data_IF_743225993926
#
_entry.id   IF_743225993926
#
_cell.length_a   1.000
_cell.length_b   1.000
_cell.length_c   1.000
_cell.angle_alpha   90.00
_cell.angle_beta   90.00
_cell.angle_gamma   90.00
#
_symmetry.space_group_name_H-M   'P 1'
#
loop_
_entity.id
_entity.type
_entity.pdbx_description
1 polymer ?
#
# COMPACT_ATOMS: atom_id res chain seq x y z
N UNK A 1 -12.70 8.76 6.41
CA UNK A 1 -11.33 9.96 5.58
C UNK A 1 -12.32 9.68 4.49
N UNK A 2 -11.61 11.13 3.77
CA UNK A 2 -12.10 11.49 2.55
C UNK A 2 -11.55 10.15 1.03
N UNK A 3 -11.97 9.80 0.38
CA UNK A 3 -12.38 8.84 -0.55
C UNK A 3 -10.99 9.07 -1.39
N UNK A 4 -10.15 9.98 -1.71
CA UNK A 4 -8.78 10.38 -2.33
C UNK A 4 -7.68 10.23 -1.41
N UNK A 5 -8.08 9.78 -0.21
CA UNK A 5 -7.18 9.31 1.18
C UNK A 5 -5.71 8.33 0.26
N UNK A 6 -4.30 8.91 0.50
CA UNK A 6 -3.78 8.11 0.20
C UNK A 6 -3.23 6.66 1.19
N UNK A 7 -3.18 5.62 0.65
CA UNK A 7 -3.14 4.31 1.32
C UNK A 7 -1.88 4.54 2.66
N UNK A 8 -0.74 5.50 2.75
CA UNK A 8 0.30 6.05 3.15
C UNK A 8 -0.26 6.91 4.49
N UNK A 9 -0.95 7.52 4.44
CA UNK A 9 -2.13 7.85 5.28
C UNK A 9 -2.64 7.08 6.26
N UNK A 10 -3.14 6.33 5.72
CA UNK A 10 -4.06 5.46 6.31
C UNK A 10 -3.25 4.17 6.85
N UNK A 11 -2.26 4.04 6.58
CA UNK A 11 -1.40 3.26 7.36
C UNK A 11 -0.43 3.99 8.58
N UNK A 12 -0.12 5.41 8.60
CA UNK A 12 0.18 6.01 9.70
C UNK A 12 -0.81 5.96 10.62
N UNK A 13 -1.99 6.25 10.19
CA UNK A 13 -4.00 6.00 11.09
C UNK A 13 -3.90 4.71 11.45
N UNK A 14 -3.36 3.59 10.87
CA UNK A 14 -3.88 2.58 11.96
C UNK A 14 -2.74 2.05 12.77
N UNK A 15 -1.34 2.99 12.47
CA UNK A 15 -0.41 2.58 13.86
C UNK A 15 -0.60 3.45 14.64
N UNK A 16 -1.36 4.40 14.53
CA UNK A 16 -1.60 5.30 15.80
C UNK A 16 -3.16 4.42 16.45
N UNK A 17 -3.92 4.25 15.37
CA UNK A 17 -5.18 3.27 16.56
C UNK A 17 -4.65 1.86 17.21
N UNK A 18 -3.64 1.23 16.46
CA UNK A 18 -3.04 0.13 17.34
C UNK A 18 -2.38 0.89 18.31
N UNK A 19 -1.31 1.75 18.58
CA UNK A 19 -0.72 2.10 20.08
C UNK A 19 -1.63 2.57 20.67
N UNK A 20 -3.06 3.28 20.61
CA UNK A 20 -3.92 3.73 21.42
C UNK A 20 -5.10 2.81 21.82
N UNK A 21 -5.52 1.69 20.85
CA UNK A 21 -6.49 0.73 20.77
C UNK A 21 -6.08 -0.53 21.02
N UNK A 22 -5.03 -1.03 20.53
CA UNK A 22 -4.67 -2.62 19.91
C UNK A 22 -5.04 -3.04 19.34
N UNK A 23 -4.77 -4.31 18.66
CA UNK A 23 -4.28 -4.22 17.27
C UNK A 23 -6.09 -4.98 16.63
N UNK A 24 -6.62 -5.48 17.50
CA UNK A 24 -7.90 -5.93 17.47
C UNK A 24 -8.59 -4.26 16.42
N UNK A 25 -8.35 -3.29 17.30
CA UNK A 25 -8.90 -2.09 16.65
C UNK A 25 -8.33 -1.54 15.60
N UNK A 26 -6.73 -1.95 15.00
CA UNK A 26 -6.51 -1.47 14.08
C UNK A 26 -6.73 -2.41 12.85
N UNK A 27 -7.08 -3.93 13.47
CA UNK A 27 -7.25 -4.66 11.88
C UNK A 27 -9.04 -4.45 11.94
N UNK A 28 -9.56 -3.86 12.54
CA UNK A 28 -11.04 -3.05 12.49
C UNK A 28 -11.00 -2.23 11.32
N UNK A 29 -10.15 -1.17 11.58
CA UNK A 29 -10.09 -0.49 10.73
C UNK A 29 -9.24 -0.61 9.49
N UNK A 30 -8.20 -1.61 9.15
CA UNK A 30 -8.28 -1.25 8.24
C UNK A 30 -9.18 -2.57 7.23
N UNK A 31 -9.69 -3.07 7.99
CA UNK A 31 -10.87 -3.90 7.28
C UNK A 31 -11.80 -2.81 6.39
N UNK A 32 -12.31 -1.80 7.42
CA UNK A 32 -13.53 -1.40 6.72
C UNK A 32 -13.32 -0.30 5.75
N UNK A 33 -11.56 0.07 5.75
CA UNK A 33 -10.69 0.80 4.39
C UNK A 33 -10.58 -0.10 3.82
N UNK A 34 -10.29 -1.13 3.77
CA UNK A 34 -10.07 -2.57 2.70
C UNK A 34 -10.87 -2.49 2.20
N UNK A 35 -11.98 -2.97 2.42
CA UNK A 35 -13.58 -3.57 2.26
C UNK A 35 -14.12 -1.68 1.20
N UNK A 36 -14.01 -0.71 1.44
CA UNK A 36 -14.01 0.12 0.39
C UNK A 36 -12.82 0.83 -0.50
N UNK A 37 -11.62 0.66 -0.38
CA UNK A 37 -10.52 1.20 -1.28
C UNK A 37 -9.77 -0.17 -1.10
N UNK A 38 -9.61 -1.28 -1.67
CA UNK A 38 -8.49 -2.14 -2.40
C UNK A 38 -6.81 -1.33 -2.66
N UNK A 39 -6.13 -1.83 -1.99
CA UNK A 39 -4.73 -1.64 -1.62
C UNK A 39 -3.96 -3.09 -1.07
N UNK A 40 -3.34 -2.77 -1.99
CA UNK A 40 -2.10 -4.27 -1.33
C UNK A 40 -1.32 -4.33 -1.01
N UNK A 41 -0.44 -3.16 -0.67
CA UNK A 41 0.01 -2.15 0.58
C UNK A 41 -0.95 -2.27 2.14
N UNK A 42 -2.27 -1.81 2.21
CA UNK A 42 -2.86 -2.12 3.23
C UNK A 42 -2.85 -3.27 3.37
N UNK A 43 -3.46 -4.54 2.67
CA UNK A 43 -3.37 -5.78 2.44
C UNK A 43 -1.97 -6.21 3.48
N UNK A 44 -1.06 -5.94 2.81
CA UNK A 44 0.65 -6.50 3.40
C UNK A 44 -0.06 -6.21 4.99
N UNK A 45 -0.23 -4.95 5.24
CA UNK A 45 -0.37 -4.45 6.86
C UNK A 45 -1.36 -5.02 7.41
N UNK A 46 -2.48 -5.52 6.60
CA UNK A 46 -3.60 -6.44 7.59
C UNK A 46 -2.96 -7.73 7.74
N UNK A 47 -2.27 -8.44 6.75
CA UNK A 47 -1.91 -9.88 7.51
C UNK A 47 -0.71 -9.62 8.39
N UNK A 48 0.26 -8.67 8.46
CA UNK A 48 0.78 -8.66 9.66
C UNK A 48 0.39 -8.56 10.82
N UNK A 49 -1.05 -7.94 10.91
CA UNK A 49 -1.18 -7.78 12.37
C UNK A 49 -2.28 -9.24 12.65
N UNK A 50 -2.94 -9.96 11.42
CA UNK A 50 -3.34 -11.37 11.48
C UNK A 50 -2.53 -12.46 11.89
N UNK A 51 -1.23 -12.72 11.24
CA UNK A 51 -0.45 -13.78 11.33
C UNK A 51 0.13 -14.10 12.84
N UNK A 52 0.09 -13.35 13.28
CA UNK A 52 0.18 -13.29 14.77
C UNK A 52 -0.84 -14.03 15.75
N UNK A 53 -1.94 -13.67 15.46
CA UNK A 53 -2.99 -14.64 15.95
C UNK A 53 -3.62 -16.07 15.43
N UNK A 54 -3.32 -16.20 14.08
CA UNK A 54 -3.44 -17.28 13.26
C UNK A 54 -2.87 -18.75 14.08
N UNK A 55 -3.65 -19.98 14.08
CA UNK A 55 -3.02 -21.41 14.16
C UNK A 55 -1.98 -20.75 13.35
N UNK A 56 -1.14 -22.30 13.71
CA UNK A 56 -0.04 -22.60 13.00
C UNK A 56 0.03 -22.63 11.24
N UNK A 57 -0.90 -23.64 11.13
CA UNK A 57 -1.35 -23.92 9.72
C UNK A 57 -1.45 -22.79 9.13
N UNK A 58 -2.76 -21.87 9.38
CA UNK A 58 -3.19 -21.01 8.96
C UNK A 58 -2.33 -19.73 8.94
N UNK A 59 -1.23 -19.34 9.99
CA UNK A 59 -0.46 -18.31 10.02
C UNK A 59 0.64 -18.57 8.88
N UNK A 60 1.42 -19.96 8.35
CA UNK A 60 2.08 -20.43 7.49
C UNK A 60 1.93 -19.70 6.03
N UNK A 61 0.26 -20.49 5.91
CA UNK A 61 -0.74 -19.67 4.68
C UNK A 61 -0.89 -18.29 3.95
N UNK A 62 -0.96 -17.43 5.66
CA UNK A 62 -1.10 -16.44 5.35
C UNK A 62 0.66 -15.45 5.02
N UNK A 63 1.40 -16.19 5.62
CA UNK A 63 2.50 -15.87 5.54
C UNK A 63 3.46 -15.87 3.73
N UNK A 64 3.19 -17.03 3.35
CA UNK A 64 2.88 -17.05 1.92
C UNK A 64 2.31 -16.13 1.07
N UNK A 65 0.96 -15.66 1.30
CA UNK A 65 0.32 -15.05 1.06
C UNK A 65 1.27 -13.34 1.18
N UNK A 66 1.23 -13.19 1.69
CA UNK A 66 2.11 -11.84 1.83
C UNK A 66 2.92 -11.67 1.51
N UNK A 67 4.21 -12.98 1.39
CA UNK A 67 5.40 -12.88 0.59
C UNK A 67 5.23 -12.77 -1.20
N UNK A 68 4.09 -13.35 -1.49
CA UNK A 68 2.92 -13.55 -3.01
C UNK A 68 3.37 -11.84 -2.91
N UNK A 69 1.94 -11.27 -2.42
CA UNK A 69 1.93 -9.61 -2.47
C UNK A 69 2.91 -8.66 -2.68
N UNK A 70 3.95 -9.20 -1.59
CA UNK A 70 5.04 -8.30 -1.73
C UNK A 70 6.11 -8.40 -3.19
N UNK A 71 5.95 -9.73 -3.27
CA UNK A 71 6.52 -9.59 -4.78
C UNK A 71 6.08 -9.14 -5.91
N UNK A 72 4.86 -9.05 -5.57
CA UNK A 72 4.01 -8.14 -7.05
C UNK A 72 4.47 -6.63 -6.25
N UNK A 73 4.22 -5.90 -5.12
CA UNK A 73 4.46 -4.65 -4.90
C UNK A 73 6.04 -4.32 -5.30
N UNK A 74 6.66 -5.08 -5.25
CA UNK A 74 8.48 -4.73 -5.38
C UNK A 74 8.47 -4.51 -6.58
N UNK A 75 7.64 -4.96 -8.02
CA UNK A 75 7.92 -4.58 -9.21
C UNK A 75 7.06 -3.42 -9.68
N UNK A 76 6.43 -2.86 -8.73
CA UNK A 76 5.81 -1.94 -9.44
C UNK A 76 6.67 -0.51 -9.18
N UNK A 77 6.58 0.55 -10.39
CA UNK A 77 7.13 1.92 -9.86
C UNK A 77 6.44 2.32 -9.11
N UNK A 78 7.45 3.24 -8.65
CA UNK A 78 6.83 4.42 -7.72
C UNK A 78 6.34 5.61 -8.18
N UNK A 79 6.65 5.90 -9.20
CA UNK A 79 6.22 7.18 -9.81
C UNK A 79 6.21 7.30 -11.31
N UNK A 80 5.46 8.15 -11.89
CA UNK A 80 5.22 7.83 -13.33
C UNK A 80 5.36 9.32 -14.00
N UNK A 81 6.00 9.52 -15.43
CA UNK A 81 5.50 11.11 -15.92
C UNK A 81 3.91 10.97 -16.45
N UNK A 82 3.62 11.82 -16.11
CA UNK A 82 2.09 12.00 -16.83
C UNK A 82 2.04 12.77 -17.94
N UNK A 83 3.09 13.22 -18.78
CA UNK A 83 3.61 13.51 -19.97
C UNK A 83 3.51 12.48 -20.62
N UNK A 84 4.97 11.60 -20.46
CA UNK A 84 5.73 10.38 -20.97
C UNK A 84 5.40 8.94 -21.02
N UNK A 85 4.67 8.63 -19.78
CA UNK A 85 4.90 7.45 -19.37
C UNK A 85 6.40 6.80 -18.61
N UNK A 86 7.12 7.93 -18.60
CA UNK A 86 8.05 7.34 -18.10
C UNK A 86 7.97 7.29 -16.56
N UNK A 87 8.26 5.50 -16.03
CA UNK A 87 8.46 5.21 -15.04
C UNK A 87 9.34 5.02 -13.87
N UNK A 88 9.41 5.01 -12.78
CA UNK A 88 10.63 5.08 -11.81
C UNK A 88 9.98 4.78 -10.54
N UNK A 89 11.33 4.36 -9.88
CA UNK A 89 11.09 4.04 -8.38
C UNK A 89 11.42 5.27 -7.33
N UNK A 90 12.54 6.22 -8.10
CA UNK A 90 12.83 7.47 -7.50
C UNK A 90 12.08 8.47 -8.39
N UNK A 91 12.04 9.53 -7.38
CA UNK A 91 11.86 11.11 -7.62
C UNK A 91 12.45 11.59 -8.51
N UNK A 92 12.18 12.17 -9.87
CA UNK A 92 13.16 12.94 -10.61
C UNK A 92 12.14 14.36 -10.93
N UNK A 93 12.94 15.38 -10.50
CA UNK A 93 12.12 16.68 -10.71
C UNK A 93 12.52 17.45 -12.35
N UNK A 94 13.28 16.76 -13.02
CA UNK A 94 13.42 16.08 -14.34
C UNK A 94 13.15 15.10 -15.23
N UNK A 95 11.72 14.54 -15.77
CA UNK A 95 11.68 13.78 -16.73
C UNK A 95 13.18 13.03 -17.23
N UNK A 96 13.64 11.41 -17.22
CA UNK A 96 14.78 11.36 -17.75
C UNK A 96 14.54 11.59 -19.36
N UNK A 97 13.22 10.86 -19.61
CA UNK A 97 12.78 10.29 -20.63
C UNK A 97 12.46 11.41 -22.09
N UNK A 98 10.90 12.35 -21.14
CA UNK A 98 10.68 13.74 -22.29
C UNK A 98 11.39 14.92 -22.19
N UNK A 99 12.38 15.10 -20.82
CA UNK A 99 12.89 16.30 -20.28
C UNK A 99 12.54 17.62 -19.91
N UNK A 100 10.37 17.08 -19.59
CA UNK A 100 10.14 17.90 -19.00
C UNK A 100 9.94 17.60 -17.34
N UNK A 101 10.15 19.45 -17.11
CA UNK A 101 10.15 19.45 -15.11
C UNK A 101 8.68 19.41 -14.65
N UNK A 102 8.35 19.00 -13.30
CA UNK A 102 7.53 18.58 -12.51
C UNK A 102 6.05 17.64 -12.94
N UNK A 103 6.98 16.70 -13.89
CA UNK A 103 5.91 15.53 -14.98
C UNK A 103 6.02 14.31 -14.32
N UNK A 104 7.08 14.26 -13.19
CA UNK A 104 6.52 12.56 -12.79
C UNK A 104 6.21 13.09 -11.37
N UNK A 105 5.02 12.68 -11.13
CA UNK A 105 4.28 12.29 -10.23
C UNK A 105 4.13 11.06 -9.48
N UNK A 106 3.83 10.64 -7.96
CA UNK A 106 3.44 9.48 -7.33
C UNK A 106 2.12 8.72 -8.34
N UNK A 107 2.77 7.56 -8.22
CA UNK A 107 1.65 7.00 -9.24
C UNK A 107 0.95 6.25 -7.78
N UNK A 108 -0.55 6.58 -7.27
CA UNK A 108 -1.47 6.14 -6.26
C UNK A 108 -1.86 5.12 -6.42
N UNK A 109 -2.04 4.37 -5.91
CA UNK A 109 -3.17 2.59 -5.48
C UNK A 109 -4.39 2.95 -5.88
N UNK A 110 -4.71 3.52 -7.01
CA UNK A 110 -5.92 3.33 -6.80
C UNK A 110 -6.35 2.32 -7.78
N UNK A 111 -7.11 1.60 -7.54
CA UNK A 111 -7.80 0.24 -8.37
C UNK A 111 -7.67 0.09 -9.31
N UNK A 112 -6.49 0.03 -9.85
CA UNK A 112 -6.63 0.03 -11.49
C UNK A 112 -6.58 -1.94 -11.78
N UNK A 113 -7.91 -2.16 -12.06
CA UNK A 113 -8.38 -3.32 -12.82
C UNK A 113 -8.58 -3.46 -14.26
#
# INVERSE_FOLDING_TARGET
>A
LPDETDVSVVLALSELVKNRAGNEAAIEFLNNYLTKKPSLTGLVELLRLQIPKADAEVGNNLSLLQETVDQVLRKKPAYQCNHCGYESRNLYWLCPSCKKWDKIKPIMEVGSF
#
